data_IF_858613200084
#
_entry.id   IF_858613200084
#
_cell.length_a   1.000
_cell.length_b   1.000
_cell.length_c   1.000
_cell.angle_alpha   90.00
_cell.angle_beta   90.00
_cell.angle_gamma   90.00
#
_symmetry.space_group_name_H-M   'P 1'
#
loop_
_entity.id
_entity.type
_entity.pdbx_description
1 polymer ?
#
# COMPACT_ATOMS: atom_id res chain seq x y z
N UNK A 1 -3.42 0.94 16.27
CA UNK A 1 -4.52 1.42 16.62
C UNK A 1 -5.36 1.05 15.60
N UNK A 2 -6.09 -0.24 15.99
CA UNK A 2 -6.84 -1.07 14.95
C UNK A 2 -8.62 -0.82 15.73
N UNK A 3 -9.39 -0.42 15.00
CA UNK A 3 -10.81 -0.37 15.31
C UNK A 3 -11.84 -1.32 14.24
N UNK A 4 -12.04 -2.54 14.85
CA UNK A 4 -13.30 -2.90 14.85
C UNK A 4 -13.06 -4.47 15.48
N UNK A 5 -14.11 -4.33 16.91
CA UNK A 5 -13.96 -5.37 17.97
C UNK A 5 -15.46 -5.55 18.70
N UNK A 6 -16.41 -7.09 18.54
CA UNK A 6 -17.17 -7.33 19.22
C UNK A 6 -17.40 -9.39 19.02
N UNK A 7 -17.47 -9.43 20.36
CA UNK A 7 -18.08 -9.56 21.39
C UNK A 7 -17.52 -10.11 22.36
N UNK A 8 -16.42 -9.70 23.60
CA UNK A 8 -16.36 -10.48 24.50
C UNK A 8 -15.11 -9.43 25.30
N UNK A 9 -15.70 -7.99 25.87
CA UNK A 9 -15.09 -7.44 26.83
C UNK A 9 -13.31 -6.62 26.43
N UNK A 10 -13.55 -5.68 25.80
CA UNK A 10 -13.07 -4.41 26.50
C UNK A 10 -13.27 -3.19 24.77
N UNK A 11 -14.13 -1.89 25.09
CA UNK A 11 -14.46 -1.79 24.24
C UNK A 11 -13.33 -0.51 23.49
N UNK A 12 -13.74 -0.20 22.18
CA UNK A 12 -13.33 1.09 21.61
C UNK A 12 -13.57 0.93 20.21
N UNK A 13 -14.98 1.34 19.91
CA UNK A 13 -15.42 1.20 18.41
C UNK A 13 -15.23 2.82 17.73
N UNK A 14 -14.35 2.69 16.57
CA UNK A 14 -14.91 4.17 15.58
C UNK A 14 -15.96 3.95 14.78
N UNK A 15 -17.11 4.15 15.28
CA UNK A 15 -18.14 4.40 14.25
C UNK A 15 -18.09 5.43 13.36
N UNK A 16 -17.67 5.21 11.98
CA UNK A 16 -17.63 6.46 11.07
C UNK A 16 -19.19 6.29 10.27
N UNK A 17 -20.19 6.67 11.27
CA UNK A 17 -21.06 6.19 11.11
C UNK A 17 -22.06 8.08 10.36
N UNK A 18 -22.62 7.52 8.95
CA UNK A 18 -23.60 8.35 8.25
C UNK A 18 -24.91 8.09 8.59
N UNK A 19 -25.30 8.99 9.88
CA UNK A 19 -27.29 8.43 9.89
C UNK A 19 -27.73 7.94 10.68
N UNK A 20 -27.97 8.24 12.16
CA UNK A 20 -29.24 7.83 12.53
C UNK A 20 -29.13 7.54 13.80
N UNK A 21 -29.27 7.71 15.46
CA UNK A 21 -29.82 7.53 16.80
C UNK A 21 -30.48 8.71 16.95
N UNK A 22 -32.25 8.75 16.39
CA UNK A 22 -33.06 9.59 17.32
C UNK A 22 -33.17 8.67 18.50
N UNK A 23 -33.21 9.50 19.79
CA UNK A 23 -33.79 9.33 21.01
C UNK A 23 -32.67 8.83 22.06
N UNK A 24 -31.92 9.90 22.34
CA UNK A 24 -31.32 9.58 23.53
C UNK A 24 -31.67 10.95 24.04
N UNK A 25 -31.51 10.76 25.84
CA UNK A 25 -32.28 11.88 27.15
C UNK A 25 -31.27 13.11 26.46
N UNK A 26 -32.02 14.01 26.10
CA UNK A 26 -31.38 14.89 26.10
C UNK A 26 -31.36 16.11 27.45
N UNK A 27 -30.35 15.48 27.89
CA UNK A 27 -30.18 16.28 29.55
C UNK A 27 -28.80 17.24 28.79
N UNK A 28 -28.79 18.66 29.04
CA UNK A 28 -27.76 19.35 28.06
C UNK A 28 -26.60 19.69 28.93
N UNK A 29 -26.85 19.12 30.30
CA UNK A 29 -25.85 19.32 30.88
C UNK A 29 -24.58 17.61 30.84
N UNK A 30 -25.31 16.98 30.63
CA UNK A 30 -24.08 15.85 30.77
C UNK A 30 -24.16 15.40 29.59
N UNK A 31 -24.52 15.51 28.06
CA UNK A 31 -24.27 15.29 27.01
C UNK A 31 -24.34 16.39 26.03
N UNK A 32 -23.25 16.82 25.06
CA UNK A 32 -23.02 17.84 24.22
C UNK A 32 -23.58 17.57 22.77
N UNK A 33 -24.71 16.93 21.66
CA UNK A 33 -24.69 16.49 20.36
C UNK A 33 -24.56 17.63 20.03
N UNK A 34 -23.76 17.00 18.65
CA UNK A 34 -22.89 18.35 17.79
C UNK A 34 -23.61 17.42 16.44
N UNK A 35 -24.53 18.24 15.50
CA UNK A 35 -24.38 17.58 14.48
C UNK A 35 -23.39 17.90 13.55
N UNK A 36 -23.33 16.89 12.95
CA UNK A 36 -21.93 16.59 12.02
C UNK A 36 -22.36 16.96 10.48
N UNK A 37 -21.34 17.75 9.63
CA UNK A 37 -22.01 18.14 8.88
C UNK A 37 -20.98 17.21 7.14
N UNK A 38 -19.73 16.66 7.83
CA UNK A 38 -19.32 16.07 7.18
C UNK A 38 -18.30 14.66 7.93
N UNK A 39 -17.85 14.07 6.82
CA UNK A 39 -16.81 12.86 7.54
C UNK A 39 -15.36 13.23 8.25
N UNK A 40 -14.83 14.74 7.73
CA UNK A 40 -13.18 15.32 7.95
C UNK A 40 -14.03 16.04 9.44
N UNK A 41 -14.85 16.25 9.54
CA UNK A 41 -15.20 16.65 11.05
C UNK A 41 -15.76 15.51 12.16
N UNK A 42 -15.96 14.57 11.90
CA UNK A 42 -15.92 13.25 12.75
C UNK A 42 -15.01 12.62 12.39
N UNK A 43 -13.77 12.77 12.05
CA UNK A 43 -12.52 12.03 12.08
C UNK A 43 -11.57 13.05 12.99
N UNK A 44 -11.82 14.30 13.05
CA UNK A 44 -10.81 14.85 13.47
C UNK A 44 -11.12 15.13 14.96
N UNK A 45 -12.69 15.18 15.13
CA UNK A 45 -13.18 14.75 16.58
C UNK A 45 -13.17 13.54 16.94
N UNK A 46 -13.24 12.52 16.69
CA UNK A 46 -12.79 10.98 16.66
C UNK A 46 -10.81 10.91 17.01
N UNK A 47 -10.05 11.47 16.13
CA UNK A 47 -8.76 11.05 16.41
C UNK A 47 -7.74 12.47 16.75
N UNK A 48 -8.48 13.69 16.56
CA UNK A 48 -7.99 14.79 16.83
C UNK A 48 -7.16 15.43 15.61
N UNK A 49 -7.01 14.41 14.70
CA UNK A 49 -6.57 15.15 13.52
C UNK A 49 -7.14 15.77 12.47
N UNK A 50 -7.17 17.11 12.30
CA UNK A 50 -7.79 18.04 11.43
C UNK A 50 -7.57 18.89 9.95
N UNK A 51 -6.12 17.70 9.72
CA UNK A 51 -5.70 17.57 8.48
C UNK A 51 -6.45 16.55 7.11
N UNK A 52 -6.61 16.61 5.83
CA UNK A 52 -6.86 16.46 5.06
C UNK A 52 -6.48 14.69 5.58
N UNK A 53 -7.05 13.67 5.46
CA UNK A 53 -6.14 12.02 5.49
C UNK A 53 -6.83 11.48 4.20
N UNK A 54 -5.85 11.33 3.72
CA UNK A 54 -5.55 10.62 1.76
C UNK A 54 -6.51 9.01 1.93
N UNK A 55 -5.94 8.45 3.31
CA UNK A 55 -6.56 6.93 3.39
C UNK A 55 -8.52 7.61 3.73
N UNK A 56 -9.08 8.75 4.45
CA UNK A 56 -10.53 8.14 4.30
C UNK A 56 -10.81 8.61 2.78
N UNK A 57 -9.92 9.73 2.59
CA UNK A 57 -10.57 10.51 0.93
C UNK A 57 -10.70 8.99 -0.03
N UNK A 58 -9.67 8.19 -0.09
CA UNK A 58 -9.53 6.69 -0.41
C UNK A 58 -10.86 5.58 -0.19
N UNK A 59 -11.00 5.71 0.86
CA UNK A 59 -12.11 4.91 1.39
C UNK A 59 -13.23 5.48 0.68
N UNK A 60 -13.53 6.65 0.84
CA UNK A 60 -14.69 7.31 0.15
C UNK A 60 -15.29 6.92 -1.01
N UNK A 61 -14.13 7.83 -2.10
CA UNK A 61 -14.04 7.34 -3.48
C UNK A 61 -14.43 5.57 -3.77
N UNK A 62 -13.74 4.87 -2.82
CA UNK A 62 -13.91 3.25 -2.99
C UNK A 62 -15.29 3.24 -2.75
N UNK A 63 -16.07 3.46 -1.91
CA UNK A 63 -17.24 2.91 -1.37
C UNK A 63 -18.15 3.55 -2.46
N UNK A 64 -18.17 5.16 -2.90
CA UNK A 64 -19.13 5.62 -4.17
C UNK A 64 -18.60 4.74 -5.50
N UNK A 65 -17.36 4.53 -5.58
CA UNK A 65 -17.22 3.65 -7.02
C UNK A 65 -17.94 2.56 -7.13
N UNK A 66 -18.18 1.75 -5.89
CA UNK A 66 -18.81 0.45 -5.72
C UNK A 66 -20.15 0.83 -5.98
N UNK A 67 -20.80 2.05 -5.87
CA UNK A 67 -22.35 2.48 -5.72
C UNK A 67 -23.36 1.62 -4.48
N UNK A 68 -22.37 1.87 -3.35
CA UNK A 68 -22.52 1.76 -2.10
C UNK A 68 -22.99 3.08 -1.20
N UNK A 69 -23.01 3.17 0.22
CA UNK A 69 -22.89 3.65 1.21
C UNK A 69 -23.20 2.73 2.39
N UNK A 70 -22.57 3.81 3.36
CA UNK A 70 -22.97 3.62 5.02
C UNK A 70 -22.16 1.98 5.19
N UNK A 71 -21.28 2.00 5.17
CA UNK A 71 -19.96 0.81 5.30
C UNK A 71 -19.46 0.75 6.73
N UNK A 72 -18.65 -0.11 7.07
CA UNK A 72 -17.49 -0.18 8.09
C UNK A 72 -16.36 -0.22 7.31
N UNK A 73 -15.29 0.65 7.40
CA UNK A 73 -14.16 0.19 6.81
C UNK A 73 -13.25 -0.53 8.00
N UNK A 74 -12.94 -1.64 8.02
CA UNK A 74 -12.31 -2.66 8.65
C UNK A 74 -10.64 -2.34 8.13
N UNK A 75 -9.76 -2.18 9.43
CA UNK A 75 -8.28 -2.17 9.24
C UNK A 75 -7.50 -3.12 10.14
N UNK A 76 -6.36 -3.91 10.16
CA UNK A 76 -5.77 -4.26 11.27
C UNK A 76 -4.95 -3.35 11.99
N UNK A 77 -5.07 -3.02 13.47
CA UNK A 77 -4.74 -1.79 14.23
C UNK A 77 -2.71 -1.67 13.95
N UNK A 78 -1.84 -2.56 13.22
CA UNK A 78 -0.64 -2.65 12.66
C UNK A 78 -0.88 -3.69 11.07
N UNK A 79 -1.38 -2.93 10.68
CA UNK A 79 -1.22 -3.44 9.11
C UNK A 79 -0.23 -4.16 8.81
N UNK A 80 0.35 -5.37 8.35
CA UNK A 80 1.15 -5.81 7.67
C UNK A 80 0.89 -5.45 6.10
N UNK A 81 2.08 -5.29 5.28
CA UNK A 81 1.89 -4.84 3.82
C UNK A 81 1.85 -5.64 2.75
N UNK A 82 1.03 -6.17 2.16
CA UNK A 82 1.57 -7.01 1.24
C UNK A 82 2.55 -7.04 0.13
N UNK A 83 3.23 -7.73 -0.43
CA UNK A 83 4.23 -6.96 -1.66
C UNK A 83 3.12 -8.36 -2.94
N UNK A 84 2.90 -7.35 -3.51
CA UNK A 84 2.23 -7.57 -4.69
C UNK A 84 2.72 -7.10 -6.02
N UNK A 85 2.88 -7.56 -7.43
CA UNK A 85 3.21 -8.09 -8.52
C UNK A 85 3.09 -6.50 -9.12
N UNK A 86 4.26 -5.88 -9.62
CA UNK A 86 4.05 -4.41 -10.11
C UNK A 86 3.60 -4.67 -11.56
N UNK A 87 2.40 -3.77 -12.06
CA UNK A 87 1.18 -4.00 -13.14
C UNK A 87 1.97 -4.24 -14.34
N UNK A 88 3.25 -3.63 -14.77
CA UNK A 88 3.56 -3.49 -15.93
C UNK A 88 4.74 -4.42 -15.87
N UNK A 89 5.10 -5.33 -17.12
CA UNK A 89 6.15 -6.04 -17.47
C UNK A 89 7.05 -5.59 -18.19
N UNK A 90 8.29 -6.08 -18.68
CA UNK A 90 9.27 -5.48 -19.07
C UNK A 90 9.27 -5.24 -20.16
N UNK A 91 8.65 -7.16 -20.62
CA UNK A 91 8.00 -7.11 -22.15
C UNK A 91 7.38 -6.70 -22.68
N UNK A 92 5.57 -6.62 -21.72
CA UNK A 92 4.71 -6.66 -22.42
C UNK A 92 4.28 -5.27 -22.85
N UNK A 93 5.01 -4.54 -21.88
CA UNK A 93 4.78 -2.98 -21.73
C UNK A 93 6.22 -2.18 -21.76
N UNK A 94 7.01 -2.09 -22.53
CA UNK A 94 8.35 -1.80 -22.51
C UNK A 94 8.30 0.27 -22.37
N UNK A 95 6.98 0.38 -23.03
CA UNK A 95 6.57 1.77 -22.97
C UNK A 95 6.39 2.78 -21.48
N UNK A 96 5.55 1.40 -20.79
CA UNK A 96 5.12 1.98 -19.30
C UNK A 96 6.29 1.73 -18.56
N UNK A 97 7.11 1.19 -18.45
CA UNK A 97 8.10 0.97 -17.55
C UNK A 97 10.00 1.61 -17.95
N UNK A 98 9.32 2.91 -19.17
CA UNK A 98 10.26 3.98 -19.82
C UNK A 98 10.54 4.84 -18.08
N UNK A 99 11.46 5.60 -18.22
CA UNK A 99 11.69 6.54 -17.21
C UNK A 99 11.10 7.68 -17.32
N UNK A 100 10.38 8.41 -18.09
CA UNK A 100 9.51 9.73 -18.57
C UNK A 100 8.05 8.90 -17.59
N UNK A 101 7.73 7.72 -18.38
CA UNK A 101 6.31 7.02 -17.90
C UNK A 101 6.20 6.89 -16.53
N UNK A 102 7.41 5.70 -15.50
CA UNK A 102 7.69 5.83 -14.41
C UNK A 102 7.59 7.31 -13.55
N UNK A 103 7.72 8.55 -13.73
CA UNK A 103 8.28 9.29 -13.02
C UNK A 103 7.00 9.95 -13.39
N UNK A 104 6.04 10.02 -13.93
CA UNK A 104 4.39 10.39 -14.34
C UNK A 104 3.67 9.91 -13.21
N UNK A 105 3.94 8.22 -13.37
CA UNK A 105 2.97 7.56 -12.48
C UNK A 105 3.39 7.60 -10.74
N UNK A 106 4.69 7.48 -10.41
CA UNK A 106 5.51 6.72 -9.68
C UNK A 106 7.06 8.00 -8.90
N UNK A 107 6.51 9.55 -8.52
CA UNK A 107 7.26 10.57 -8.29
C UNK A 107 8.46 9.90 -7.61
N UNK A 108 9.77 10.57 -8.16
CA UNK A 108 11.01 10.35 -7.35
C UNK A 108 10.69 10.67 -5.64
N UNK A 109 11.26 10.38 -5.08
CA UNK A 109 11.38 10.33 -3.68
C UNK A 109 12.97 10.27 -3.23
N UNK A 110 13.13 11.89 -2.56
CA UNK A 110 15.29 11.67 -2.12
C UNK A 110 15.34 10.60 -1.50
N UNK A 111 16.18 9.78 -1.35
CA UNK A 111 16.66 9.19 -0.34
C UNK A 111 16.81 9.31 1.66
N UNK A 112 16.35 10.63 1.73
CA UNK A 112 16.22 11.16 2.96
C UNK A 112 15.06 10.46 3.37
N UNK A 113 13.93 10.35 2.55
CA UNK A 113 12.01 10.07 2.74
C UNK A 113 12.05 8.66 2.52
N UNK A 114 12.76 7.58 2.35
CA UNK A 114 13.06 6.28 2.18
C UNK A 114 12.53 5.98 3.47
N UNK A 115 11.12 6.01 3.69
CA UNK A 115 10.63 4.90 4.50
C UNK A 115 10.13 3.55 4.80
N UNK A 116 10.90 2.52 4.77
CA UNK A 116 11.04 1.31 4.64
C UNK A 116 9.74 0.90 5.21
N UNK A 117 8.51 -0.24 5.34
CA UNK A 117 7.44 -0.23 5.79
C UNK A 117 7.62 -1.15 6.85
N UNK A 118 7.43 -0.92 8.38
CA UNK A 118 7.76 -1.81 9.44
C UNK A 118 7.65 -3.28 8.96
N UNK A 119 6.39 -3.66 8.45
CA UNK A 119 6.05 -5.23 8.71
C UNK A 119 5.98 -6.14 6.74
N UNK A 120 6.26 -6.62 6.31
CA UNK A 120 5.75 -7.09 5.34
C UNK A 120 5.75 -7.96 5.35
N UNK A 121 4.28 -8.87 4.70
CA UNK A 121 4.11 -10.48 4.17
C UNK A 121 4.64 -10.95 3.30
N UNK A 122 4.40 -12.42 3.18
CA UNK A 122 4.70 -13.18 1.84
C UNK A 122 4.48 -12.43 0.61
N UNK A 123 5.51 -12.28 -0.53
CA UNK A 123 4.55 -11.91 -2.02
C UNK A 123 3.94 -12.78 -2.31
N UNK A 124 3.24 -12.69 -2.97
CA UNK A 124 1.17 -13.06 -3.65
C UNK A 124 1.85 -12.93 -5.38
N UNK A 125 1.51 -13.88 -6.09
CA UNK A 125 1.00 -13.62 -7.07
C UNK A 125 2.39 -14.06 -8.23
N UNK A 126 2.22 -14.14 -9.42
CA UNK A 126 3.40 -14.16 -10.39
C UNK A 126 3.77 -12.73 -11.10
N UNK A 127 5.11 -12.40 -10.54
CA UNK A 127 5.55 -11.02 -10.88
C UNK A 127 6.00 -11.32 -12.09
N UNK A 128 6.15 -10.27 -13.17
CA UNK A 128 6.16 -10.27 -13.98
C UNK A 128 7.69 -9.05 -14.51
N UNK A 129 7.69 -8.50 -13.85
CA UNK A 129 8.93 -7.48 -13.21
C UNK A 129 10.24 -7.67 -12.93
N UNK A 130 10.95 -9.03 -13.15
CA UNK A 130 11.66 -9.41 -12.54
C UNK A 130 12.89 -9.13 -13.31
N UNK A 131 14.45 -9.21 -12.06
CA UNK A 131 15.75 -9.10 -12.79
C UNK A 131 16.47 -9.98 -12.29
N UNK A 132 17.77 -10.64 -13.15
CA UNK A 132 18.89 -11.45 -12.03
C UNK A 132 19.86 -11.04 -12.94
N UNK A 133 20.96 -10.63 -11.70
CA UNK A 133 21.96 -10.30 -11.92
C UNK A 133 23.36 -11.30 -11.70
N UNK A 134 24.24 -12.12 -12.20
CA UNK A 134 24.87 -12.71 -12.28
C UNK A 134 25.99 -12.87 -12.66
N UNK A 135 27.22 -13.83 -12.08
CA UNK A 135 28.43 -13.33 -12.76
C UNK A 135 29.88 -12.39 -12.25
N UNK A 136 30.52 -11.97 -13.16
CA UNK A 136 31.55 -11.30 -11.97
C UNK A 136 31.23 -9.74 -11.35
N UNK A 137 30.30 -9.22 -11.67
CA UNK A 137 29.95 -7.97 -11.07
C UNK A 137 28.85 -7.95 -10.03
N UNK A 138 27.87 -9.45 -9.94
CA UNK A 138 27.39 -10.04 -8.95
C UNK A 138 28.19 -9.93 -7.07
N UNK A 139 29.11 -9.28 -7.14
CA UNK A 139 29.59 -9.41 -5.84
C UNK A 139 29.11 -9.61 -4.31
N UNK A 140 27.86 -9.04 -4.14
CA UNK A 140 27.17 -8.48 -2.97
C UNK A 140 25.63 -9.50 -3.61
N UNK A 141 25.50 -10.93 -2.67
CA UNK A 141 24.36 -11.56 -2.73
C UNK A 141 23.11 -10.75 -1.72
N UNK A 142 21.83 -10.61 -2.50
CA UNK A 142 20.85 -10.00 -2.15
C UNK A 142 19.71 -10.55 -2.17
N UNK A 143 19.63 -11.86 -2.35
CA UNK A 143 18.82 -12.54 -2.54
C UNK A 143 18.35 -13.14 -3.60
N UNK A 144 17.19 -14.44 -3.63
CA UNK A 144 16.89 -15.42 -5.00
C UNK A 144 15.20 -15.47 -4.45
N UNK A 145 14.60 -14.08 -5.29
CA UNK A 145 13.25 -14.62 -5.33
C UNK A 145 12.61 -15.68 -6.40
N UNK A 146 11.45 -16.16 -5.98
CA UNK A 146 10.80 -17.36 -7.25
C UNK A 146 9.81 -17.36 -7.40
N UNK A 147 8.81 -16.05 -7.12
CA UNK A 147 7.88 -16.27 -7.97
C UNK A 147 7.92 -15.30 -9.35
N UNK A 148 9.17 -15.29 -9.82
CA UNK A 148 8.92 -14.45 -11.06
C UNK A 148 8.57 -15.23 -11.89
N UNK A 149 7.85 -14.95 -13.03
CA UNK A 149 6.65 -15.95 -14.05
C UNK A 149 8.24 -16.39 -15.19
N UNK A 150 7.94 -16.49 -16.30
CA UNK A 150 8.74 -17.33 -16.88
C UNK A 150 9.94 -16.12 -17.83
N UNK A 151 9.22 -14.98 -17.74
CA UNK A 151 10.47 -14.02 -18.23
C UNK A 151 11.20 -13.24 -17.27
N UNK A 152 12.53 -13.57 -16.87
CA UNK A 152 13.49 -12.76 -16.21
C UNK A 152 14.67 -12.54 -16.87
N UNK A 153 14.65 -11.11 -16.98
CA UNK A 153 15.40 -10.53 -17.76
C UNK A 153 17.31 -10.51 -17.15
N UNK A 154 17.72 -10.95 -17.97
CA UNK A 154 19.27 -10.52 -17.40
C UNK A 154 20.24 -9.33 -17.22
N UNK A 155 20.71 -8.62 -16.39
CA UNK A 155 20.92 -7.38 -16.38
C UNK A 155 22.22 -7.68 -17.55
N UNK A 156 22.97 -8.92 -17.87
CA UNK A 156 24.50 -8.77 -18.37
C UNK A 156 24.02 -9.52 -20.09
N UNK A 157 22.88 -9.79 -20.42
CA UNK A 157 22.82 -9.99 -21.83
C UNK A 157 21.49 -9.10 -22.61
N UNK A 158 20.75 -8.51 -21.96
CA UNK A 158 19.78 -7.68 -22.08
C UNK A 158 20.09 -6.25 -22.23
N UNK A 159 19.47 -5.52 -22.98
CA UNK A 159 19.47 -3.76 -22.45
C UNK A 159 18.70 -3.38 -21.04
N UNK A 160 18.39 -4.86 -20.31
CA UNK A 160 17.81 -4.56 -18.54
C UNK A 160 19.36 -3.94 -17.80
N UNK A 161 20.38 -3.27 -18.63
CA UNK A 161 21.63 -3.11 -17.85
C UNK A 161 20.87 -1.41 -16.74
N UNK A 162 20.15 -1.10 -18.32
CA UNK A 162 19.02 0.51 -17.65
C UNK A 162 18.23 0.14 -16.67
N UNK A 163 17.30 -0.85 -16.79
CA UNK A 163 16.48 -0.95 -15.69
C UNK A 163 16.76 -1.48 -14.62
N UNK A 164 18.26 -1.81 -13.88
CA UNK A 164 18.72 -2.18 -12.79
C UNK A 164 18.97 -0.69 -12.33
N UNK A 165 19.26 0.67 -13.13
CA UNK A 165 19.69 1.86 -13.04
C UNK A 165 18.25 2.12 -12.93
N UNK A 166 17.35 1.75 -12.35
CA UNK A 166 16.33 2.92 -10.90
C UNK A 166 16.93 3.15 -9.76
N UNK A 167 18.36 4.10 -10.26
CA UNK A 167 18.96 4.58 -8.85
C UNK A 167 18.44 5.36 -8.03
N UNK A 168 17.42 6.08 -9.02
CA UNK A 168 16.16 7.23 -7.95
C UNK A 168 15.04 6.68 -7.80
N UNK A 169 15.22 6.71 -6.32
CA UNK A 169 14.18 5.83 -5.30
C UNK A 169 12.42 6.50 -5.68
N UNK A 170 11.53 5.55 -6.04
CA UNK A 170 10.06 6.56 -6.37
C UNK A 170 9.37 5.65 -5.21
N UNK A 171 8.14 6.38 -5.20
CA UNK A 171 7.06 6.60 -4.40
C UNK A 171 6.53 5.27 -4.72
N UNK A 172 5.90 4.31 -3.77
CA UNK A 172 4.98 2.61 -4.56
C UNK A 172 5.43 2.13 -5.06
N UNK A 173 6.97 2.21 -5.20
CA UNK A 173 8.18 1.25 -5.79
C UNK A 173 9.19 0.74 -4.73
N UNK A 174 8.93 -0.65 -4.93
CA UNK A 174 10.08 -1.29 -4.34
C UNK A 174 11.11 -2.64 -4.86
N UNK A 175 12.08 -3.14 -5.10
CA UNK A 175 12.97 -3.98 -5.45
C UNK A 175 12.89 -4.60 -4.17
N UNK A 176 12.08 -6.11 -4.62
CA UNK A 176 12.00 -7.41 -3.44
C UNK A 176 12.79 -8.54 -3.95
N UNK A 177 13.76 -8.73 -3.19
CA UNK A 177 14.68 -9.95 -3.31
C UNK A 177 14.74 -11.34 -2.88
N UNK A 178 13.39 -11.36 -1.95
CA UNK A 178 13.29 -12.33 -0.91
C UNK A 178 13.31 -11.46 0.42
N UNK A 179 13.02 -12.68 1.29
CA UNK A 179 13.05 -12.26 2.65
C UNK A 179 12.21 -11.54 3.50
N UNK A 180 12.52 -10.38 4.18
CA UNK A 180 11.89 -9.29 4.81
C UNK A 180 12.58 -7.82 4.45
N UNK A 181 13.07 -7.31 3.35
CA UNK A 181 14.04 -6.59 3.17
C UNK A 181 13.31 -5.98 1.88
N UNK A 182 13.13 -4.72 1.84
CA UNK A 182 12.92 -3.70 0.21
C UNK A 182 13.91 -2.77 -0.01
N UNK A 183 14.02 -2.68 -1.06
CA UNK A 183 15.11 -1.99 -1.29
C UNK A 183 14.57 -1.14 -2.21
N UNK A 184 15.01 0.43 -2.08
CA UNK A 184 14.69 1.63 -2.86
C UNK A 184 14.95 1.30 -4.22
N UNK A 185 16.58 1.65 -4.23
CA UNK A 185 17.62 0.86 -5.11
C UNK A 185 18.36 -0.49 -5.00
N UNK A 186 18.40 -0.46 -6.25
CA UNK A 186 20.03 -1.80 -6.42
C UNK A 186 21.08 -1.64 -6.19
N UNK A 187 21.88 -1.91 -5.44
CA UNK A 187 23.53 -1.53 -5.39
C UNK A 187 23.66 -1.86 -6.22
N UNK A 188 25.16 -1.15 -7.49
CA UNK A 188 25.57 -1.69 -8.56
C UNK A 188 26.30 -3.20 -8.89
N UNK A 189 26.14 -3.65 -7.44
CA UNK A 189 27.17 -4.66 -7.14
C UNK A 189 26.16 -6.30 -6.70
N UNK A 190 24.78 -5.42 -6.85
CA UNK A 190 24.02 -6.64 -6.39
C UNK A 190 24.41 -7.95 -7.30
N UNK A 191 23.99 -8.66 -6.77
CA UNK A 191 23.61 -10.59 -7.01
C UNK A 191 22.50 -11.18 -6.38
N UNK A 192 21.63 -11.93 -7.36
CA UNK A 192 20.57 -13.18 -7.26
C UNK A 192 19.33 -12.13 -8.38
N UNK A 193 18.35 -12.73 -7.91
CA UNK A 193 16.95 -12.54 -8.31
C UNK A 193 15.57 -11.45 -7.58
N UNK A 194 15.61 -10.63 -8.41
CA UNK A 194 14.68 -9.47 -7.62
C UNK A 194 13.76 -9.25 -8.79
N UNK A 195 12.47 -8.50 -7.80
CA UNK A 195 11.29 -8.12 -8.57
C UNK A 195 11.06 -6.90 -8.07
N UNK A 196 10.75 -5.81 -9.43
CA UNK A 196 10.04 -4.91 -8.80
C UNK A 196 8.38 -5.12 -8.75
N UNK A 197 8.40 -4.54 -6.84
CA UNK A 197 7.16 -4.43 -6.50
C UNK A 197 5.82 -3.23 -5.98
N UNK A 198 5.18 -3.44 -5.77
CA UNK A 198 3.94 -2.55 -4.52
C UNK A 198 3.76 -3.44 -3.65
N UNK A 199 3.41 -2.56 -2.80
CA UNK A 199 2.87 -2.78 -1.09
C UNK A 199 1.10 -2.01 -1.51
N UNK A 200 0.40 -3.24 -1.01
CA UNK A 200 -0.56 -3.21 -0.34
C UNK A 200 -1.08 -3.53 1.15
N UNK A 201 -2.24 -2.73 1.58
CA UNK A 201 -2.34 -2.87 2.84
C UNK A 201 -4.40 -3.69 2.53
N UNK A 202 -4.23 -4.40 2.61
CA UNK A 202 -5.43 -5.12 3.21
C UNK A 202 -6.54 -4.41 4.14
N UNK A 203 -7.91 -3.76 3.59
CA UNK A 203 -8.85 -3.25 4.35
C UNK A 203 -10.43 -4.09 3.80
N UNK A 204 -10.75 -4.30 4.71
CA UNK A 204 -12.45 -5.03 4.50
C UNK A 204 -13.55 -3.79 4.50
N UNK A 205 -14.18 -3.97 3.54
CA UNK A 205 -15.44 -3.01 3.25
C UNK A 205 -16.49 -3.75 4.01
N UNK A 206 -17.48 -3.59 4.95
CA UNK A 206 -18.38 -4.16 5.65
C UNK A 206 -20.17 -3.14 5.35
N UNK A 207 -20.94 -3.92 4.75
CA UNK A 207 -22.34 -3.00 4.35
C UNK A 207 -23.02 -3.68 5.03
N UNK A 208 -23.89 -2.54 5.68
CA UNK A 208 -25.31 -3.41 6.31
C UNK A 208 -26.19 -3.82 4.80
N UNK A 209 -26.59 -5.45 5.16
CA UNK A 209 -27.53 -5.50 4.04
C UNK A 209 -29.03 -5.08 4.67
N UNK A 210 -29.65 -4.25 2.58
CA UNK A 210 -30.98 -3.70 2.99
C UNK A 210 -31.73 -4.58 3.68
N UNK A 211 -32.61 -4.18 4.18
CA UNK A 211 -33.94 -4.70 5.11
C UNK A 211 -34.84 -4.34 3.76
#
# INVERSE_FOLDING_TARGET
TAFCRSPRNSKFLTIIGCSGVENLPKNPAVVTVKEIKDLRQTFEIETGYGDINAWVEWIKYTVQSLNHSNCYACESGRPIAQVVPFQLGWTKDPKGIDCRSLSLLFPPMPDTDVKIPPALSTAVGNHTACLSQQGVKATRPIGNFSLCSDEVLDVMEDSAGNYSRLGISRADLWWYCGGKILWSTLPSNWGGTCALVQLVIPFTLAFEKGI
#
